data_IF_992683119817
#
_entry.id   IF_992683119817
#
_cell.length_a   1.000
_cell.length_b   1.000
_cell.length_c   1.000
_cell.angle_alpha   90.00
_cell.angle_beta   90.00
_cell.angle_gamma   90.00
#
_symmetry.space_group_name_H-M   'P 1'
#
loop_
_entity.id
_entity.type
_entity.pdbx_description
1 polymer ?
#
# COMPACT_ATOMS: atom_id res chain seq x y z
N UNK A 1 -5.57 14.52 5.82
CA UNK A 1 -5.60 12.95 5.84
C UNK A 1 -4.24 12.56 5.04
N UNK A 2 -3.09 11.87 5.28
CA UNK A 2 -2.47 11.92 4.37
C UNK A 2 -2.97 10.70 3.30
N UNK A 3 -2.84 11.54 2.19
CA UNK A 3 -3.04 10.86 0.71
C UNK A 3 -2.81 9.05 0.55
N UNK A 4 -1.56 9.01 1.05
CA UNK A 4 -0.47 8.21 1.00
C UNK A 4 -0.72 6.96 2.08
N UNK A 5 -1.45 7.11 3.36
CA UNK A 5 -2.27 6.26 4.07
C UNK A 5 -3.87 5.67 3.35
N UNK A 6 -4.35 6.31 3.12
CA UNK A 6 -5.80 6.51 2.55
C UNK A 6 -5.38 5.21 0.72
N UNK A 7 -4.41 5.59 0.31
CA UNK A 7 -4.29 4.43 -0.88
C UNK A 7 -3.77 3.16 -0.24
N UNK A 8 -2.86 3.10 0.73
CA UNK A 8 -2.59 1.81 1.46
C UNK A 8 -3.51 1.09 1.23
N UNK A 9 -4.25 1.54 2.19
CA UNK A 9 -5.74 0.84 2.69
C UNK A 9 -6.31 0.29 1.20
N UNK A 10 -6.38 1.63 0.16
CA UNK A 10 -7.16 0.76 -0.52
C UNK A 10 -6.77 -0.25 -1.38
N UNK A 11 -5.18 -0.44 -1.34
CA UNK A 11 -4.20 -1.25 -2.33
C UNK A 11 -4.46 -2.54 -1.48
N UNK A 12 -4.30 -2.34 -0.24
CA UNK A 12 -4.05 -3.38 0.75
C UNK A 12 -6.06 -4.55 0.41
N UNK A 13 -6.93 -3.35 0.25
CA UNK A 13 -8.29 -4.09 -0.04
C UNK A 13 -8.54 -4.82 -1.29
N UNK A 14 -7.69 -4.04 -2.05
CA UNK A 14 -7.60 -4.71 -4.08
C UNK A 14 -7.08 -5.96 -4.05
N UNK A 15 -5.81 -6.22 -3.36
CA UNK A 15 -5.07 -7.49 -3.24
C UNK A 15 -5.82 -8.30 -2.46
N UNK A 16 -6.27 -8.26 -1.10
CA UNK A 16 -7.40 -9.37 -0.51
C UNK A 16 -8.34 -9.73 -1.19
N UNK A 17 -8.80 -9.11 -2.01
CA UNK A 17 -10.19 -9.63 -3.06
C UNK A 17 -9.39 -10.31 -3.97
N UNK A 18 -8.09 -9.96 -4.75
CA UNK A 18 -7.64 -10.47 -5.59
C UNK A 18 -7.16 -11.95 -5.34
N UNK A 19 -6.75 -11.71 -4.38
CA UNK A 19 -5.99 -12.69 -3.68
C UNK A 19 -7.13 -13.98 -3.39
N UNK A 20 -8.05 -13.64 -2.52
CA UNK A 20 -9.32 -14.50 -2.69
C UNK A 20 -9.52 -15.30 -4.11
N UNK A 21 -9.91 -14.37 -4.91
CA UNK A 21 -10.37 -14.90 -6.06
C UNK A 21 -9.17 -15.48 -6.83
N UNK A 22 -8.23 -15.66 -6.52
CA UNK A 22 -7.13 -16.23 -7.34
C UNK A 22 -6.74 -17.75 -6.72
N UNK A 23 -6.84 -17.59 -5.15
CA UNK A 23 -6.25 -18.79 -4.31
C UNK A 23 -7.66 -19.63 -4.36
N UNK A 24 -9.24 -19.18 -3.74
CA UNK A 24 -10.16 -19.92 -3.82
C UNK A 24 -10.99 -20.33 -5.12
N UNK A 25 -10.74 -19.51 -6.07
CA UNK A 25 -11.78 -19.42 -7.52
C UNK A 25 -10.63 -20.11 -8.80
N UNK A 26 -9.31 -19.91 -8.34
CA UNK A 26 -8.43 -20.57 -9.12
C UNK A 26 -8.36 -19.29 -10.65
N UNK A 27 -9.06 -17.62 -10.63
CA UNK A 27 -9.14 -16.71 -11.55
C UNK A 27 -7.61 -16.34 -11.95
N UNK A 28 -7.01 -17.01 -12.91
CA UNK A 28 -5.31 -16.46 -13.27
C UNK A 28 -5.49 -15.22 -13.41
N UNK A 29 -5.85 -14.03 -13.89
CA UNK A 29 -6.15 -12.63 -14.09
C UNK A 29 -6.01 -12.30 -12.90
N UNK A 30 -6.71 -12.83 -11.83
CA UNK A 30 -6.69 -12.22 -10.25
C UNK A 30 -5.13 -12.01 -9.63
N UNK A 31 -4.30 -13.25 -10.24
CA UNK A 31 -3.10 -13.23 -9.52
C UNK A 31 -1.86 -12.08 -10.59
N UNK A 32 -2.05 -12.24 -11.50
CA UNK A 32 -1.62 -10.94 -12.16
C UNK A 32 -1.75 -9.54 -11.19
N UNK A 33 -3.51 -9.64 -10.87
CA UNK A 33 -3.67 -8.22 -10.65
C UNK A 33 -3.45 -8.47 -8.79
N UNK A 34 -3.37 -8.76 -8.13
CA UNK A 34 -3.14 -9.18 -6.92
C UNK A 34 -1.35 -9.08 -6.74
N UNK A 35 -0.68 -9.20 -7.79
CA UNK A 35 0.99 -9.11 -8.08
C UNK A 35 1.09 -7.28 -7.95
N UNK A 36 0.32 -7.16 -8.90
CA UNK A 36 0.31 -5.58 -8.77
C UNK A 36 0.31 -4.48 -7.70
N UNK A 37 -1.14 -5.36 -7.29
CA UNK A 37 -1.08 -4.79 -5.79
C UNK A 37 -0.11 -4.26 -4.95
N UNK A 38 0.41 -5.93 -4.59
CA UNK A 38 1.60 -5.67 -4.28
C UNK A 38 2.81 -4.80 -4.43
N UNK A 39 2.84 -5.09 -5.62
CA UNK A 39 3.97 -4.02 -6.25
C UNK A 39 3.57 -2.29 -5.78
N UNK A 40 2.55 -1.99 -5.90
CA UNK A 40 1.83 -0.33 -5.50
C UNK A 40 2.11 -0.28 -4.21
N UNK A 41 1.67 -1.42 -2.86
CA UNK A 41 1.36 -1.32 -1.69
C UNK A 41 3.30 -0.77 -0.97
N UNK A 42 3.88 -1.80 -2.27
CA UNK A 42 5.63 -1.99 -1.16
C UNK A 42 6.19 -0.31 -1.82
N UNK A 43 5.73 0.96 -2.87
CA UNK A 43 6.10 1.82 -2.95
C UNK A 43 5.36 3.10 -2.01
N UNK A 44 3.94 2.76 -1.97
CA UNK A 44 3.31 3.42 -0.62
C UNK A 44 3.75 3.51 0.44
N UNK A 45 3.97 1.96 1.18
CA UNK A 45 4.90 2.22 2.50
C UNK A 45 6.05 2.89 2.36
N UNK A 46 6.86 2.82 1.31
CA UNK A 46 8.25 3.89 1.37
C UNK A 46 8.18 4.90 1.41
N UNK A 47 6.80 5.58 0.70
CA UNK A 47 6.67 6.98 0.55
C UNK A 47 5.89 7.45 2.40
N UNK A 48 5.62 6.88 3.04
CA UNK A 48 4.69 6.78 3.86
C UNK A 48 5.81 6.89 4.90
N UNK A 49 6.51 5.80 5.39
CA UNK A 49 7.78 6.22 6.12
C UNK A 49 8.32 7.02 5.84
N UNK A 50 8.81 8.24 4.68
CA UNK A 50 9.50 8.81 4.22
C UNK A 50 8.66 9.90 5.24
N UNK A 51 7.46 9.90 4.52
CA UNK A 51 6.71 11.21 5.27
C UNK A 51 6.73 11.15 7.01
N UNK A 52 6.64 10.16 7.53
CA UNK A 52 6.45 10.32 8.75
C UNK A 52 8.21 10.49 9.24
N UNK A 53 9.32 10.40 8.22
CA UNK A 53 10.63 10.56 9.06
C UNK A 53 11.00 12.10 9.12
N UNK A 54 10.15 12.77 7.54
CA UNK A 54 10.32 14.46 7.55
C UNK A 54 9.50 15.39 8.76
N UNK A 55 8.15 14.50 9.00
CA UNK A 55 7.78 15.05 10.30
C UNK A 55 7.88 14.83 11.68
N UNK A 56 8.80 13.78 11.45
CA UNK A 56 9.81 13.88 13.14
C UNK A 56 11.18 14.85 12.99
N UNK A 57 11.44 14.87 11.60
CA UNK A 57 12.79 15.58 11.67
C UNK A 57 12.31 17.28 11.62
N UNK A 58 10.95 17.31 10.80
CA UNK A 58 10.63 18.80 11.04
C UNK A 58 10.45 19.56 12.42
N UNK A 59 9.66 18.83 13.26
CA UNK A 59 9.20 18.73 14.73
C UNK A 59 10.59 18.77 15.68
N UNK A 60 11.60 18.24 14.79
CA UNK A 60 12.88 18.43 15.80
C UNK A 60 13.93 19.39 15.79
N UNK A 61 13.35 20.04 14.55
CA UNK A 61 14.07 21.47 13.88
C UNK A 61 13.22 22.53 14.34
N UNK A 62 12.26 22.46 14.57
CA UNK A 62 11.21 23.90 15.12
C UNK A 62 11.63 23.80 16.93
N UNK A 63 12.16 22.82 17.29
CA UNK A 63 12.06 23.22 18.58
C UNK A 63 13.51 23.41 19.41
#
# INVERSE_FOLDING_TARGET
>A
MSNTHESIMAAIQTYSEENQRFTEKGVKASGTRARKALAELGKLVKARRKEIQETKNAEKTAA
#
